data_IF_600170085999
#
_entry.id   IF_600170085999
#
_cell.length_a   1.000
_cell.length_b   1.000
_cell.length_c   1.000
_cell.angle_alpha   90.00
_cell.angle_beta   90.00
_cell.angle_gamma   90.00
#
_symmetry.space_group_name_H-M   'P 1'
#
loop_
_entity.id
_entity.type
_entity.pdbx_description
1 polymer ?
#
# COMPACT_ATOMS: atom_id res chain seq x y z
N UNK A 1 5.03 14.52 -21.66
CA UNK A 1 6.03 13.94 -21.56
C UNK A 1 6.06 12.45 -22.08
N UNK A 2 7.06 12.18 -22.93
CA UNK A 2 6.41 10.80 -23.45
C UNK A 2 6.98 9.66 -22.41
N UNK A 3 6.45 8.38 -21.69
CA UNK A 3 6.81 7.15 -21.50
C UNK A 3 7.73 6.31 -21.92
N UNK A 4 8.88 5.92 -21.63
CA UNK A 4 9.57 5.05 -22.30
C UNK A 4 9.18 3.70 -22.61
N UNK A 5 9.20 3.06 -23.69
CA UNK A 5 8.63 1.75 -24.01
C UNK A 5 8.90 0.69 -22.35
N UNK A 6 10.46 0.92 -22.35
CA UNK A 6 10.80 -0.06 -21.20
C UNK A 6 9.97 0.19 -19.73
N UNK A 7 10.09 1.39 -19.50
CA UNK A 7 8.77 2.11 -18.31
C UNK A 7 7.63 1.05 -18.55
N UNK A 8 6.77 1.10 -19.96
CA UNK A 8 5.43 0.83 -19.94
C UNK A 8 5.51 -0.74 -19.55
N UNK A 9 6.36 -1.63 -20.13
CA UNK A 9 6.57 -2.86 -19.88
C UNK A 9 7.26 -3.39 -18.56
N UNK A 10 7.97 -2.52 -17.43
CA UNK A 10 8.08 -2.69 -16.38
C UNK A 10 7.15 -2.70 -15.59
N UNK A 11 5.82 -1.47 -15.57
CA UNK A 11 4.52 -1.09 -15.25
C UNK A 11 3.58 -2.12 -15.46
N UNK A 12 3.58 -3.14 -16.64
CA UNK A 12 2.68 -4.71 -17.22
C UNK A 12 3.49 -5.02 -16.37
N UNK A 13 4.23 -5.80 -16.25
CA UNK A 13 5.55 -6.86 -15.63
C UNK A 13 4.64 -7.10 -14.41
N UNK A 14 4.88 -5.45 -13.36
CA UNK A 14 4.21 -5.78 -12.27
C UNK A 14 2.66 -6.00 -11.97
N UNK A 15 2.30 -4.85 -12.74
CA UNK A 15 0.20 -5.13 -12.88
C UNK A 15 0.22 -6.87 -12.93
N UNK A 16 0.83 -7.37 -14.03
CA UNK A 16 0.59 -8.71 -14.33
C UNK A 16 0.79 -9.60 -12.97
N UNK A 17 1.92 -9.55 -12.82
CA UNK A 17 2.43 -10.09 -11.50
C UNK A 17 1.85 -10.03 -10.21
N UNK A 18 1.52 -8.72 -9.85
CA UNK A 18 -0.12 -8.40 -8.81
C UNK A 18 -1.02 -9.15 -9.01
N UNK A 19 -1.77 -9.14 -10.19
CA UNK A 19 -2.72 -10.16 -10.84
C UNK A 19 -2.62 -11.54 -10.83
N UNK A 20 -1.84 -11.88 -11.12
CA UNK A 20 -1.18 -13.32 -10.99
C UNK A 20 -1.69 -13.81 -9.25
N UNK A 21 -0.29 -12.85 -8.58
CA UNK A 21 -0.71 -13.49 -7.57
C UNK A 21 -1.74 -13.55 -6.44
N UNK A 22 -2.54 -12.57 -6.75
CA UNK A 22 -3.52 -12.31 -6.07
C UNK A 22 -5.06 -13.27 -6.38
N UNK A 23 -4.60 -13.69 -7.88
CA UNK A 23 -5.83 -14.88 -8.35
C UNK A 23 -5.25 -16.04 -8.17
N UNK A 24 -3.83 -16.06 -7.40
CA UNK A 24 -3.88 -17.69 -6.79
C UNK A 24 -4.53 -17.42 -5.02
N UNK A 25 -3.99 -16.43 -4.43
CA UNK A 25 -4.40 -16.36 -3.54
C UNK A 25 -5.81 -16.14 -3.09
N UNK A 26 -6.47 -15.56 -3.63
CA UNK A 26 -7.83 -15.79 -3.58
C UNK A 26 -8.15 -17.21 -3.86
N UNK A 27 -7.94 -18.38 -5.05
CA UNK A 27 -8.05 -19.77 -4.57
C UNK A 27 -7.43 -20.04 -3.38
N UNK A 28 -6.40 -20.05 -2.78
CA UNK A 28 -5.88 -20.80 -1.70
C UNK A 28 -6.71 -20.04 -0.26
N UNK A 29 -7.04 -18.62 -0.12
CA UNK A 29 -8.22 -18.88 1.03
C UNK A 29 -9.56 -19.42 0.88
N UNK A 30 -10.24 -19.40 -0.68
CA UNK A 30 -11.72 -20.19 -0.62
C UNK A 30 -11.20 -21.84 -0.69
N UNK A 31 -9.93 -22.02 -0.27
CA UNK A 31 -9.62 -23.40 0.18
C UNK A 31 -9.25 -23.69 1.56
N UNK A 32 -9.25 -22.49 2.44
CA UNK A 32 -9.25 -22.51 3.82
C UNK A 32 -7.57 -22.16 4.36
N UNK A 33 -6.77 -22.28 2.95
CA UNK A 33 -5.41 -21.98 3.41
C UNK A 33 -4.25 -21.27 4.03
N UNK A 34 -4.96 -20.08 3.55
CA UNK A 34 -5.07 -18.92 4.53
C UNK A 34 -5.74 -18.04 5.28
N UNK A 35 -5.21 -17.84 6.27
CA UNK A 35 -5.94 -18.03 7.55
C UNK A 35 -6.51 -16.25 7.76
N UNK A 36 -7.86 -16.27 8.24
CA UNK A 36 -7.90 -14.62 8.64
C UNK A 36 -8.90 -14.11 6.93
N UNK A 37 -8.94 -12.78 7.22
CA UNK A 37 -9.65 -12.28 6.50
C UNK A 37 -8.18 -11.76 5.14
N UNK A 38 -8.04 -12.25 3.65
CA UNK A 38 -7.66 -11.86 2.90
C UNK A 38 -8.60 -10.79 1.94
N UNK A 39 -7.66 -9.58 2.15
CA UNK A 39 -8.33 -8.46 0.50
C UNK A 39 -7.61 -8.42 -0.43
N UNK A 40 -7.67 -8.86 -1.84
CA UNK A 40 -7.42 -8.95 -3.01
C UNK A 40 -7.28 -7.78 -3.26
N UNK A 41 -5.94 -6.78 -3.88
CA UNK A 41 -6.01 -5.80 -5.17
C UNK A 41 -6.31 -5.82 -6.39
N UNK A 42 -7.44 -7.24 -6.47
CA UNK A 42 -7.65 -7.08 -7.83
C UNK A 42 -8.23 -6.19 -8.64
N UNK A 43 -8.04 -5.36 -9.66
CA UNK A 43 -8.69 -4.23 -10.51
C UNK A 43 -8.00 -2.81 -10.14
N UNK A 44 -7.14 -2.78 -9.02
CA UNK A 44 -6.59 -1.46 -8.80
C UNK A 44 -5.04 -1.83 -8.85
N UNK A 45 -4.49 -2.64 -9.59
CA UNK A 45 -2.98 -3.08 -10.30
C UNK A 45 -2.17 -1.53 -10.83
N UNK A 46 -3.00 -0.39 -11.44
CA UNK A 46 -2.46 0.33 -12.30
C UNK A 46 -2.03 1.48 -11.57
N UNK A 47 -2.30 1.45 -10.17
CA UNK A 47 -2.34 2.57 -9.18
C UNK A 47 -0.75 2.22 -8.28
N UNK A 48 -1.21 0.84 -7.74
CA UNK A 48 0.36 0.49 -7.06
C UNK A 48 1.65 0.54 -8.31
N UNK A 49 1.11 -0.31 -9.19
CA UNK A 49 2.24 -0.69 -10.30
C UNK A 49 2.86 0.81 -10.77
N UNK A 50 2.15 1.51 -10.94
CA UNK A 50 2.68 3.17 -11.72
C UNK A 50 3.33 4.19 -10.68
N UNK A 51 2.90 4.01 -9.46
CA UNK A 51 3.54 4.60 -8.55
C UNK A 51 4.94 4.38 -7.98
N UNK A 52 4.79 3.08 -7.57
CA UNK A 52 5.95 1.87 -7.04
C UNK A 52 7.39 2.10 -8.19
N UNK A 53 6.47 2.46 -9.73
CA UNK A 53 7.71 2.43 -11.34
C UNK A 53 8.52 3.76 -10.91
N UNK A 54 7.96 4.71 -10.13
CA UNK A 54 8.79 6.35 -9.79
C UNK A 54 9.33 6.60 -8.63
N UNK A 55 9.25 4.67 -7.47
CA UNK A 55 10.11 4.91 -5.85
C UNK A 55 11.30 3.86 -6.26
N UNK A 56 12.19 4.65 -5.44
CA UNK A 56 13.22 4.25 -5.04
C UNK A 56 13.41 3.24 -4.00
N UNK A 57 14.36 2.41 -3.49
CA UNK A 57 13.84 1.54 -2.42
C UNK A 57 14.34 2.09 -1.61
N UNK A 58 14.68 3.72 -0.91
CA UNK A 58 14.62 4.14 0.25
C UNK A 58 13.09 5.27 0.22
N UNK A 59 12.42 5.15 -0.54
CA UNK A 59 11.50 5.96 -0.36
C UNK A 59 10.55 4.77 0.12
N UNK A 60 9.63 5.50 1.18
CA UNK A 60 8.31 5.01 1.92
C UNK A 60 7.28 4.88 1.50
N UNK A 61 7.06 3.59 1.63
CA UNK A 61 5.02 3.08 1.67
C UNK A 61 4.97 2.89 2.89
N UNK A 62 3.33 3.26 3.12
CA UNK A 62 2.02 2.91 3.84
C UNK A 62 1.13 2.25 3.37
N UNK A 63 0.86 1.76 3.82
CA UNK A 63 -0.15 1.32 3.21
C UNK A 63 -1.27 0.45 4.03
N UNK A 64 -2.24 0.11 3.36
CA UNK A 64 -3.79 -0.47 3.40
C UNK A 64 -4.26 -1.97 3.94
N UNK A 65 -5.35 -2.24 4.18
CA UNK A 65 -5.71 -3.82 4.73
C UNK A 65 -5.51 -4.73 2.91
N UNK A 66 -5.65 -3.40 2.31
CA UNK A 66 -5.34 -4.19 0.32
C UNK A 66 -4.03 -4.01 0.15
N UNK A 67 -3.18 -4.57 0.99
CA UNK A 67 -1.09 -3.98 0.95
C UNK A 67 -0.76 -5.14 -0.14
N UNK A 68 -1.41 -5.86 -0.28
CA UNK A 68 -0.26 -7.19 -1.53
C UNK A 68 0.12 -6.50 -2.47
N UNK A 69 -0.76 -5.51 -3.79
CA UNK A 69 -0.02 -4.88 -4.64
C UNK A 69 0.83 -3.96 -4.67
N UNK A 70 0.53 -2.79 -3.51
CA UNK A 70 1.53 -2.17 -3.00
C UNK A 70 3.17 -2.74 -2.67
N UNK A 71 3.16 -3.73 -1.90
CA UNK A 71 4.44 -4.29 -1.26
C UNK A 71 5.00 -5.27 -2.64
N UNK A 72 3.89 -6.04 -3.82
CA UNK A 72 4.73 -6.48 -5.01
C UNK A 72 5.14 -5.16 -5.63
N UNK A 73 4.87 -4.51 -5.95
CA UNK A 73 4.88 -3.19 -7.02
C UNK A 73 6.19 -2.52 -6.05
N UNK A 74 6.43 -2.43 -4.85
CA UNK A 74 7.83 -1.98 -4.30
C UNK A 74 8.56 -2.76 -4.52
N UNK A 75 8.80 -3.92 -4.46
CA UNK A 75 9.56 -5.47 -4.77
C UNK A 75 9.39 -6.24 -3.96
N UNK A 76 8.95 -6.35 -2.57
CA UNK A 76 8.47 -7.46 -2.00
C UNK A 76 7.99 -9.23 -3.14
N UNK A 77 9.48 -10.05 -2.66
CA UNK A 77 8.91 -11.27 -3.56
C UNK A 77 7.91 -12.17 -2.74
N UNK A 78 7.31 -12.63 -4.33
CA UNK A 78 6.14 -12.95 -4.62
C UNK A 78 6.46 -14.50 -3.08
N UNK A 79 7.37 -14.93 -3.23
CA UNK A 79 7.24 -15.78 -2.75
C UNK A 79 7.30 -15.69 -0.78
N UNK A 80 7.70 -14.40 -0.05
CA UNK A 80 7.94 -13.77 0.99
C UNK A 80 6.24 -13.35 1.37
N UNK A 81 5.12 -13.02 -0.19
CA UNK A 81 4.10 -12.37 0.23
C UNK A 81 3.19 -14.16 0.36
N UNK A 82 3.75 -14.98 -0.33
CA UNK A 82 2.82 -16.14 -0.09
C UNK A 82 2.81 -16.86 1.08
N UNK A 83 4.29 -16.83 1.70
CA UNK A 83 4.45 -17.62 2.75
C UNK A 83 4.17 -16.97 3.96
N UNK A 84 4.18 -14.99 4.07
CA UNK A 84 3.25 -14.63 4.96
C UNK A 84 1.88 -14.87 5.09
N UNK A 85 1.16 -15.25 4.23
CA UNK A 85 -0.41 -15.46 4.65
C UNK A 85 -0.58 -17.23 4.68
N UNK A 86 0.53 -17.36 4.65
CA UNK A 86 0.29 -19.04 4.89
C UNK A 86 0.96 -19.18 6.74
N UNK A 87 1.35 -18.33 6.72
CA UNK A 87 1.71 -18.49 8.44
C UNK A 87 2.97 -18.57 8.62
N UNK A 88 4.22 -18.57 7.13
CA UNK A 88 5.62 -19.16 7.51
C UNK A 88 6.32 -18.21 7.97
N UNK A 89 8.03 -19.06 8.46
CA UNK A 89 8.57 -17.94 9.17
C UNK A 89 9.37 -17.30 7.70
N UNK A 90 9.59 -17.62 6.79
CA UNK A 90 9.54 -17.58 5.37
C UNK A 90 9.47 -15.99 4.94
N UNK A 91 8.04 -15.58 5.60
CA UNK A 91 7.22 -14.46 5.03
C UNK A 91 8.20 -13.26 5.96
N UNK A 92 7.35 -11.75 4.86
CA UNK A 92 7.83 -10.88 5.12
C UNK A 92 7.78 -10.20 6.74
N UNK A 93 6.91 -10.66 7.55
CA UNK A 93 6.49 -10.55 8.71
C UNK A 93 6.95 -11.76 9.41
N UNK A 94 7.73 -12.39 9.28
CA UNK A 94 7.74 -13.97 9.84
C UNK A 94 6.60 -14.81 9.96
N UNK A 95 5.28 -14.77 9.27
CA UNK A 95 4.18 -15.30 9.39
C UNK A 95 3.60 -14.95 10.21
N UNK A 96 3.67 -13.81 11.20
CA UNK A 96 2.89 -12.94 11.89
C UNK A 96 1.56 -11.92 11.43
N UNK A 97 2.42 -11.41 10.84
CA UNK A 97 1.04 -10.33 9.78
C UNK A 97 0.06 -10.77 9.13
N UNK A 98 0.13 -11.58 8.31
CA UNK A 98 -0.63 -12.25 7.64
C UNK A 98 -1.45 -11.12 5.87
N UNK A 99 -2.39 -11.26 5.87
CA UNK A 99 -2.72 -10.14 4.99
C UNK A 99 -2.44 -9.06 4.99
N UNK A 100 -2.78 -8.50 6.32
CA UNK A 100 -3.07 -7.10 6.36
C UNK A 100 -1.34 -6.58 7.10
N UNK A 101 -0.58 -7.21 6.93
CA UNK A 101 0.35 -6.39 8.28
C UNK A 101 1.54 -6.78 7.66
N UNK A 102 1.79 -6.30 6.73
CA UNK A 102 3.08 -6.88 5.62
C UNK A 102 4.12 -5.64 6.37
N UNK A 103 5.46 -6.44 6.51
CA UNK A 103 6.43 -5.26 6.57
C UNK A 103 7.58 -5.60 6.08
N UNK A 104 8.75 -4.53 5.34
CA UNK A 104 9.73 -4.69 4.71
C UNK A 104 10.33 -3.97 4.48
N UNK A 105 11.05 -3.28 5.78
CA UNK A 105 11.89 -1.79 5.79
C UNK A 105 13.09 -1.95 4.83
N UNK A 106 13.40 -2.59 4.42
CA UNK A 106 14.67 -3.18 3.36
C UNK A 106 14.47 -2.26 2.35
N UNK A 107 13.03 -2.44 1.75
CA UNK A 107 12.34 -2.10 0.56
C UNK A 107 11.60 -0.70 0.74
N UNK A 108 11.64 -0.23 1.74
CA UNK A 108 10.99 0.49 2.15
C UNK A 108 9.26 0.55 2.57
N UNK A 109 8.86 -0.38 2.01
CA UNK A 109 7.77 -1.13 2.37
C UNK A 109 7.66 -0.73 4.61
N UNK A 110 7.02 0.12 4.98
CA UNK A 110 6.94 0.60 6.27
C UNK A 110 5.99 -0.40 7.33
N UNK A 111 5.05 -0.73 5.88
CA UNK A 111 3.80 -1.42 6.48
C UNK A 111 2.57 -0.99 6.29
N UNK A 112 1.66 -2.65 6.09
CA UNK A 112 0.15 -2.17 5.79
C UNK A 112 -0.46 -2.07 7.12
N UNK A 113 -1.83 -1.78 7.19
CA UNK A 113 -2.62 -2.22 8.28
C UNK A 113 -4.08 -1.86 7.99
N UNK A 114 -4.76 -3.30 8.90
CA UNK A 114 -6.11 -3.27 8.97
C UNK A 114 -7.30 -2.17 9.27
N UNK A 115 -6.37 -1.30 9.75
CA UNK A 115 -6.84 -0.30 10.75
C UNK A 115 -6.87 1.14 9.83
N UNK A 116 -8.04 1.90 9.30
CA UNK A 116 -8.39 2.54 8.42
C UNK A 116 -7.96 4.51 8.78
N UNK A 117 -7.22 4.99 7.85
CA UNK A 117 -6.54 6.45 8.42
C UNK A 117 -5.17 6.43 9.14
N UNK A 118 -5.08 5.85 9.98
CA UNK A 118 -3.61 5.91 10.91
C UNK A 118 -2.20 6.19 10.19
N UNK A 119 -2.49 5.13 9.06
CA UNK A 119 -1.19 5.04 7.65
C UNK A 119 -1.15 6.82 7.35
N UNK A 120 -2.13 7.78 7.15
CA UNK A 120 -1.70 8.96 6.74
C UNK A 120 -1.01 9.73 8.13
N UNK A 121 -0.86 9.37 8.79
CA UNK A 121 -0.45 10.16 9.76
C UNK A 121 1.02 9.78 9.94
N UNK A 122 1.10 8.23 10.24
CA UNK A 122 2.41 7.56 9.97
C UNK A 122 3.44 7.75 9.31
N UNK A 123 2.99 7.85 8.00
CA UNK A 123 3.53 8.82 6.59
C UNK A 123 3.96 10.21 6.64
N UNK A 124 3.41 10.80 7.52
CA UNK A 124 3.60 12.64 7.64
C UNK A 124 4.80 12.25 8.88
N UNK A 125 4.91 11.58 9.73
CA UNK A 125 5.57 10.96 11.00
C UNK A 125 6.94 10.77 10.11
N UNK A 126 7.73 9.94 8.84
CA UNK A 126 8.07 9.61 7.93
C UNK A 126 8.76 10.37 7.21
N UNK A 127 7.82 11.19 6.67
CA UNK A 127 7.92 12.68 5.93
C UNK A 127 8.87 13.78 7.03
N UNK A 128 8.29 13.61 8.40
CA UNK A 128 8.93 14.53 9.46
C UNK A 128 10.74 14.26 9.36
N UNK A 129 10.70 12.97 9.46
CA UNK A 129 12.21 12.31 9.79
C UNK A 129 13.34 12.17 8.80
N UNK A 130 12.41 12.37 7.19
CA UNK A 130 13.19 12.69 6.13
C UNK A 130 13.62 13.94 6.41
N UNK A 131 12.77 15.09 6.61
CA UNK A 131 13.36 16.59 6.76
C UNK A 131 14.35 16.71 8.08
N UNK A 132 14.24 15.96 9.38
CA UNK A 132 14.62 16.01 10.18
C UNK A 132 16.15 15.45 9.92
N UNK A 133 16.04 14.98 9.32
CA UNK A 133 17.69 14.43 9.08
C UNK A 133 17.75 14.45 7.14
N UNK A 134 17.47 15.42 6.81
CA UNK A 134 17.65 15.97 5.43
C UNK A 134 18.27 15.05 4.37
N UNK A 135 17.20 14.34 4.06
CA UNK A 135 17.31 12.71 3.43
C UNK A 135 16.76 13.37 2.03
N UNK A 136 17.01 12.84 0.91
CA UNK A 136 16.61 13.32 -0.37
C UNK A 136 14.81 11.75 -0.52
N UNK A 137 14.60 11.33 0.20
CA UNK A 137 13.74 10.10 -0.29
C UNK A 137 12.24 11.35 0.17
N UNK A 138 11.23 10.34 -0.65
CA UNK A 138 9.60 10.75 0.10
C UNK A 138 9.42 9.53 0.38
N UNK A 139 7.61 10.13 1.52
CA UNK A 139 6.83 9.12 2.13
C UNK A 139 5.88 9.41 1.42
N UNK A 140 4.99 7.84 0.85
CA UNK A 140 3.64 7.65 -0.13
C UNK A 140 2.84 7.08 1.49
N UNK A 141 1.67 7.64 1.07
CA UNK A 141 0.89 6.97 1.75
C UNK A 141 -0.75 6.95 0.88
N UNK A 142 -0.87 5.38 0.87
CA UNK A 142 -1.82 4.88 -0.02
C UNK A 142 -3.50 4.63 0.83
N UNK A 143 -4.31 5.03 0.39
CA UNK A 143 -5.21 4.96 1.31
C UNK A 143 -6.82 5.13 0.56
N UNK A 144 -7.63 4.20 1.05
CA UNK A 144 -9.36 4.41 0.49
C UNK A 144 -9.74 5.32 0.29
N UNK A 145 -10.94 5.82 -0.40
CA UNK A 145 -12.08 6.69 -0.25
C UNK A 145 -12.78 6.78 0.78
N UNK A 146 -13.11 5.70 2.27
CA UNK A 146 -13.39 5.59 2.98
C UNK A 146 -12.47 6.51 4.63
N UNK A 147 -11.27 6.57 4.23
CA UNK A 147 -9.96 7.02 5.39
C UNK A 147 -10.74 8.53 5.13
N UNK A 148 -11.29 8.98 3.54
CA UNK A 148 -11.31 10.75 4.05
C UNK A 148 -11.80 11.37 4.97
N UNK A 149 -13.40 10.05 5.98
CA UNK A 149 -14.16 10.74 6.22
C UNK A 149 -13.68 10.51 7.72
N UNK A 150 -12.10 9.96 7.90
CA UNK A 150 -11.36 9.76 9.28
C UNK A 150 -10.55 10.93 9.64
N UNK A 151 -10.46 11.40 10.58
CA UNK A 151 -9.76 12.56 11.30
C UNK A 151 -8.25 12.49 11.18
N UNK A 152 -8.06 11.60 10.67
CA UNK A 152 -6.56 11.34 10.26
C UNK A 152 -6.04 11.94 8.91
N UNK A 153 -7.16 11.65 7.99
CA UNK A 153 -6.77 12.33 6.97
C UNK A 153 -6.82 13.88 6.80
N UNK A 154 -7.80 14.43 7.67
CA UNK A 154 -7.29 15.87 7.59
C UNK A 154 -6.46 16.50 8.55
N UNK A 155 -5.50 15.81 9.21
CA UNK A 155 -4.86 16.49 10.66
C UNK A 155 -3.89 16.01 9.98
N UNK A 156 -3.75 14.96 9.08
CA UNK A 156 -2.24 14.72 8.53
C UNK A 156 -1.85 15.49 7.30
N UNK A 157 -2.83 15.46 6.41
CA UNK A 157 -2.85 16.47 5.29
C UNK A 157 -2.34 17.92 5.71
N UNK A 158 -3.19 18.82 7.01
CA UNK A 158 -2.85 20.06 7.74
C UNK A 158 -1.44 19.72 8.47
N UNK A 159 -1.37 18.82 8.51
CA UNK A 159 0.32 18.59 9.74
C UNK A 159 1.57 18.81 8.57
N UNK A 160 1.05 18.06 6.99
CA UNK A 160 2.23 18.06 5.85
C UNK A 160 2.57 18.46 5.31
N UNK A 161 1.09 19.91 5.39
CA UNK A 161 1.03 21.17 4.76
C UNK A 161 2.15 22.28 5.29
N UNK A 162 2.00 22.29 6.60
CA UNK A 162 2.17 23.24 7.39
C UNK A 162 3.80 22.81 7.83
N UNK A 163 4.26 21.83 7.84
CA UNK A 163 5.33 21.36 7.97
C UNK A 163 6.46 20.99 6.64
N UNK A 164 5.71 21.36 5.47
CA UNK A 164 6.44 21.10 4.04
C UNK A 164 6.58 19.81 4.17
N UNK A 165 6.08 18.93 4.84
CA UNK A 165 6.69 17.49 4.29
C UNK A 165 6.55 16.76 3.50
N UNK A 166 7.88 16.00 2.91
CA UNK A 166 7.82 15.41 1.08
C UNK A 166 6.99 13.89 1.74
N UNK A 167 5.62 14.43 1.55
CA UNK A 167 4.40 12.82 1.66
C UNK A 167 3.42 13.40 0.53
N UNK A 168 3.55 12.03 0.05
CA UNK A 168 2.67 12.01 -1.28
C UNK A 168 1.37 11.24 -1.01
N UNK A 169 0.59 11.71 -0.99
CA UNK A 169 -1.07 11.22 -0.29
C UNK A 169 -1.55 10.63 -1.74
N UNK A 170 -1.99 9.36 -2.07
CA UNK A 170 -2.52 8.49 -3.07
C UNK A 170 -3.92 7.87 -2.29
N UNK A 171 -5.13 8.71 -3.36
CA UNK A 171 -6.44 7.88 -2.30
C UNK A 171 -7.14 7.26 -3.69
N UNK A 172 -6.99 5.95 -3.21
CA UNK A 172 -7.70 4.96 -4.44
C UNK A 172 -9.17 4.92 -3.85
N UNK A 173 -10.02 5.21 -5.02
CA UNK A 173 -11.03 5.61 -5.04
C UNK A 173 -11.79 4.72 -5.57
N UNK A 174 -12.71 3.13 -5.01
CA UNK A 174 -13.47 2.72 -5.35
C UNK A 174 -14.75 2.72 -5.12
N UNK A 175 -15.09 4.33 -4.59
CA UNK A 175 -16.68 4.34 -4.23
C UNK A 175 -17.01 3.59 -3.45
N UNK A 176 -16.49 2.72 -2.56
CA UNK A 176 -16.94 2.29 -1.43
C UNK A 176 -15.87 1.98 0.33
N UNK A 177 -16.29 2.23 0.62
CA UNK A 177 -16.22 1.87 2.26
C UNK A 177 -16.55 0.61 2.62
N UNK A 178 -16.07 -0.90 3.01
CA UNK A 178 -17.00 -1.67 3.19
C UNK A 178 -17.93 -1.92 1.98
N UNK A 179 -18.81 -1.56 2.87
CA UNK A 179 -20.59 -2.02 2.09
C UNK A 179 -21.11 -0.51 2.51
N UNK A 180 -20.48 0.54 2.23
CA UNK A 180 -21.54 1.80 2.21
C UNK A 180 -20.95 2.14 1.25
N UNK A 181 -21.34 3.11 -0.05
CA UNK A 181 -21.09 3.91 -1.05
C UNK A 181 -20.86 5.39 -0.76
N UNK A 182 -19.67 5.82 -1.21
CA UNK A 182 -18.74 6.67 -1.30
C UNK A 182 -20.41 8.11 -1.13
N UNK A 183 -21.17 7.99 -2.18
CA UNK A 183 -22.48 9.14 -1.96
C UNK A 183 -23.17 9.07 -0.50
N UNK A 184 -23.26 8.36 0.08
CA UNK A 184 -23.43 7.88 1.11
C UNK A 184 -22.94 8.63 2.57
N UNK A 185 -21.66 8.79 2.67
CA UNK A 185 -20.40 8.62 3.51
C UNK A 185 -20.26 9.85 3.38
N UNK A 186 -19.91 10.57 2.20
CA UNK A 186 -19.16 11.62 2.37
C UNK A 186 -20.50 12.99 1.77
N UNK A 187 -20.33 13.85 2.70
CA UNK A 187 -20.83 15.32 2.02
C UNK A 187 -20.53 15.68 0.41
N UNK A 188 -20.83 16.42 -0.40
CA UNK A 188 -21.04 16.71 -1.64
C UNK A 188 -20.56 18.68 -1.39
#
# INVERSE_FOLDING_TARGET
MEISKKKLKNIFIKMYTIRKCEETLAKATQQGLVLGACHTYIGQEAIAATVCEELENNDYIFSTHRGHGHALAKGLDPFELISELFGKETGCSKGRGGSMHLFKPEIGLMGTSGIVGPNILQSCGAGYSINLFNKNNVSISFFGDGAVNNGAFHEGLNMASIWKLPVIFICENNQYATEVPFSYSSGS
#
